data_IF_587221220389
#
_entry.id   IF_587221220389
#
_cell.length_a   1.000
_cell.length_b   1.000
_cell.length_c   1.000
_cell.angle_alpha   90.00
_cell.angle_beta   90.00
_cell.angle_gamma   90.00
#
_symmetry.space_group_name_H-M   'P 1'
#
loop_
_entity.id
_entity.type
_entity.pdbx_description
1 polymer ?
#
# COMPACT_ATOMS: atom_id res chain seq x y z
N UNK A 1 -32.50 9.09 -2.04
CA UNK A 1 -31.81 9.53 -1.01
C UNK A 1 -30.42 9.15 -0.45
N UNK A 2 -29.54 10.02 -1.17
CA UNK A 2 -28.17 9.08 -1.14
C UNK A 2 -27.89 8.99 0.44
N UNK A 3 -27.30 7.73 -0.27
CA UNK A 3 -27.06 7.12 1.72
C UNK A 3 -25.71 7.81 2.23
N UNK A 4 -25.46 8.40 3.14
CA UNK A 4 -24.70 9.16 3.78
C UNK A 4 -23.05 7.70 3.67
N UNK A 5 -22.19 8.43 3.04
CA UNK A 5 -20.89 7.51 2.89
C UNK A 5 -20.31 7.18 4.24
N UNK A 6 -20.33 5.54 4.42
CA UNK A 6 -19.06 5.51 5.78
C UNK A 6 -17.86 6.01 5.53
N UNK A 7 -17.13 7.38 6.31
CA UNK A 7 -16.11 7.45 6.76
C UNK A 7 -14.98 7.20 7.96
N UNK A 8 -14.33 6.78 7.67
CA UNK A 8 -13.30 5.90 8.39
C UNK A 8 -12.05 6.96 8.42
N UNK A 9 -11.96 7.31 9.85
CA UNK A 9 -11.05 8.58 10.09
C UNK A 9 -9.22 7.64 9.75
N UNK A 10 -9.19 6.39 10.47
CA UNK A 10 -8.37 5.51 10.70
C UNK A 10 -7.74 5.63 9.21
N UNK A 11 -8.64 4.68 8.66
CA UNK A 11 -8.32 4.46 7.28
C UNK A 11 -7.75 5.95 6.29
N UNK A 12 -8.05 7.39 6.54
CA UNK A 12 -7.78 8.55 5.78
C UNK A 12 -6.27 9.03 6.05
N UNK A 13 -6.19 8.33 7.75
CA UNK A 13 -5.05 8.66 7.82
C UNK A 13 -3.80 8.23 7.79
N UNK A 14 -4.26 5.91 7.81
CA UNK A 14 -3.06 5.81 7.04
C UNK A 14 -2.25 6.22 5.94
N UNK A 15 -3.60 6.31 4.83
CA UNK A 15 -3.49 6.52 3.47
C UNK A 15 -2.94 8.01 3.06
N UNK A 16 -3.07 9.11 4.18
CA UNK A 16 -2.60 10.28 4.33
C UNK A 16 -1.17 10.36 4.39
N UNK A 17 -0.71 9.27 5.58
CA UNK A 17 0.41 9.06 6.02
C UNK A 17 1.37 8.37 5.21
N UNK A 18 0.72 7.25 4.65
CA UNK A 18 1.61 6.12 3.67
C UNK A 18 1.86 7.19 2.32
N UNK A 19 0.95 7.66 1.94
CA UNK A 19 1.09 7.59 0.82
C UNK A 19 2.48 8.93 0.44
N UNK A 20 3.08 10.04 1.27
CA UNK A 20 4.17 10.64 1.00
C UNK A 20 5.43 9.47 1.20
N UNK A 21 5.45 8.43 2.14
CA UNK A 21 6.28 7.48 2.42
C UNK A 21 6.31 6.38 1.24
N UNK A 22 5.63 6.16 0.60
CA UNK A 22 5.74 5.03 -0.46
C UNK A 22 6.39 6.51 -1.51
N UNK A 23 6.28 7.58 -1.92
CA UNK A 23 6.57 8.09 -2.97
C UNK A 23 7.89 8.84 -2.89
N UNK A 24 8.50 8.84 -1.45
CA UNK A 24 9.79 8.60 -0.85
C UNK A 24 10.00 7.43 -0.99
N UNK A 25 9.76 6.34 -0.98
CA UNK A 25 10.19 5.34 -1.05
C UNK A 25 10.78 4.80 -2.67
N UNK A 26 9.78 5.19 -3.42
CA UNK A 26 9.68 5.08 -4.92
C UNK A 26 10.23 5.95 -5.44
N UNK A 27 10.39 6.97 -4.87
CA UNK A 27 11.46 7.94 -5.57
C UNK A 27 13.36 7.26 -5.20
N UNK A 28 13.89 6.69 -3.84
CA UNK A 28 14.74 6.33 -3.92
C UNK A 28 15.33 4.88 -5.23
N UNK A 29 14.37 4.25 -5.04
CA UNK A 29 14.72 2.90 -5.83
C UNK A 29 14.33 3.64 -7.38
N UNK A 30 13.89 4.55 -7.97
CA UNK A 30 13.70 4.90 -9.18
C UNK A 30 14.92 5.77 -10.09
N UNK A 31 15.29 6.38 -8.50
CA UNK A 31 16.82 7.08 -9.12
C UNK A 31 17.92 6.75 -8.97
N UNK A 32 18.04 5.56 -8.39
CA UNK A 32 19.10 4.58 -7.94
C UNK A 32 20.09 5.19 -9.77
N UNK A 33 21.58 5.12 -9.80
CA UNK A 33 22.62 5.19 -8.23
C UNK A 33 22.40 6.93 -7.77
N UNK A 34 21.82 7.85 -7.88
CA UNK A 34 21.54 9.13 -8.02
C UNK A 34 21.58 8.86 -6.15
N UNK A 35 20.75 7.80 -5.77
CA UNK A 35 20.08 8.58 -4.22
C UNK A 35 20.65 7.03 -3.42
N UNK A 36 21.82 6.58 -4.38
CA UNK A 36 22.74 5.59 -3.45
C UNK A 36 23.58 6.69 -2.54
N UNK A 37 24.27 5.86 -1.85
CA UNK A 37 25.48 6.11 -1.08
C UNK A 37 26.57 6.79 -2.18
N UNK A 38 27.29 8.10 -2.41
CA UNK A 38 28.17 8.34 -3.24
C UNK A 38 27.18 9.03 -4.34
N UNK A 39 26.06 8.96 -4.76
CA UNK A 39 26.04 9.61 -5.53
C UNK A 39 25.05 10.88 -5.31
N UNK A 40 24.76 11.64 -6.11
CA UNK A 40 24.67 13.46 -6.12
C UNK A 40 23.64 13.86 -5.39
N UNK A 41 22.66 12.90 -5.34
CA UNK A 41 20.99 13.10 -4.76
C UNK A 41 21.00 12.68 -2.94
N UNK A 42 21.80 11.63 -3.52
CA UNK A 42 22.23 11.02 -1.39
C UNK A 42 21.71 11.51 -0.09
N UNK A 43 22.18 12.91 -0.50
CA UNK A 43 21.95 13.74 0.94
C UNK A 43 20.42 13.31 1.15
N UNK A 44 19.52 13.89 0.12
CA UNK A 44 18.50 13.92 0.53
C UNK A 44 17.34 12.37 1.01
N UNK A 45 18.24 11.20 0.28
CA UNK A 45 17.38 9.84 1.03
C UNK A 45 18.74 9.37 1.78
N UNK A 46 19.72 10.11 2.85
CA UNK A 46 20.39 9.58 4.01
C UNK A 46 20.03 8.84 4.91
N UNK A 47 18.58 8.69 5.05
CA UNK A 47 18.27 7.56 6.32
C UNK A 47 18.13 5.84 5.57
N UNK A 48 18.31 6.09 3.89
CA UNK A 48 18.20 4.83 3.33
C UNK A 48 19.61 4.45 2.76
N UNK A 49 21.27 5.37 3.20
CA UNK A 49 22.03 4.34 3.70
C UNK A 49 21.85 3.30 4.99
N UNK A 50 21.55 3.48 6.27
CA UNK A 50 21.32 3.00 7.17
C UNK A 50 20.34 1.72 6.46
N UNK A 51 19.12 1.95 6.29
CA UNK A 51 18.35 1.18 5.75
C UNK A 51 18.87 -0.06 4.74
N UNK A 52 19.64 0.88 3.78
CA UNK A 52 20.12 0.00 2.46
C UNK A 52 21.33 -1.34 3.32
N UNK A 53 21.59 -1.29 4.90
CA UNK A 53 22.69 -1.77 5.44
C UNK A 53 21.77 -2.67 6.00
N UNK A 54 20.63 -2.59 6.13
CA UNK A 54 19.59 -3.71 7.19
C UNK A 54 19.38 -4.59 6.28
N UNK A 55 18.74 -3.41 4.71
CA UNK A 55 18.39 -4.74 3.56
C UNK A 55 19.06 -4.66 2.61
N UNK A 56 19.85 -5.27 2.27
CA UNK A 56 20.81 -5.24 0.81
C UNK A 56 19.55 -4.79 -0.41
N UNK A 57 18.53 -5.62 -0.71
CA UNK A 57 17.77 -5.14 -1.36
C UNK A 57 17.17 -3.63 -1.91
N UNK A 58 17.84 -2.88 -0.86
CA UNK A 58 17.96 -1.42 -0.74
C UNK A 58 19.32 -0.40 -1.07
N UNK A 59 20.32 -1.39 -0.46
CA UNK A 59 21.76 -1.31 -0.59
C UNK A 59 22.10 -0.71 -2.13
N UNK A 60 23.49 -0.77 -2.43
CA UNK A 60 24.60 -0.53 -3.54
C UNK A 60 25.04 -2.06 -3.94
N UNK A 61 24.42 -2.84 -3.20
CA UNK A 61 25.16 -4.21 -3.52
C UNK A 61 23.87 -4.84 -4.61
N UNK A 62 22.66 -4.57 -4.16
CA UNK A 62 21.55 -4.98 -5.57
C UNK A 62 21.54 -4.17 -6.24
N UNK A 63 21.90 -3.05 -6.33
CA UNK A 63 22.36 -2.43 -8.18
C UNK A 63 23.03 -3.25 -8.81
N UNK A 64 24.52 -3.05 -8.05
CA UNK A 64 25.46 -3.65 -9.02
C UNK A 64 25.59 -5.07 -9.32
N UNK A 65 24.89 -5.81 -8.50
CA UNK A 65 24.20 -7.27 -8.61
C UNK A 65 23.39 -7.36 -9.60
N UNK A 66 23.07 -5.85 -10.01
CA UNK A 66 21.60 -5.84 -11.41
C UNK A 66 19.69 -6.42 -10.54
N UNK A 67 20.21 -6.02 -9.48
CA UNK A 67 18.72 -6.85 -8.88
C UNK A 67 17.45 -5.76 -9.27
N UNK A 68 16.74 -6.16 -9.98
CA UNK A 68 15.45 -5.16 -10.02
C UNK A 68 14.45 -5.39 -9.23
N UNK A 69 14.79 -6.21 -8.13
CA UNK A 69 13.45 -5.98 -7.89
C UNK A 69 13.01 -4.55 -6.43
N UNK A 70 13.78 -4.02 -5.93
CA UNK A 70 13.82 -2.75 -5.20
C UNK A 70 12.42 -2.10 -6.54
N UNK A 71 13.50 -1.51 -7.49
CA UNK A 71 12.41 -0.86 -8.41
C UNK A 71 11.23 -1.33 -9.13
N UNK A 72 10.96 -2.68 -9.27
CA UNK A 72 10.01 -3.11 -9.57
C UNK A 72 9.10 -3.21 -8.52
N UNK A 73 9.69 -2.72 -7.18
CA UNK A 73 8.00 -2.78 -6.36
C UNK A 73 7.95 -1.46 -6.45
N UNK A 74 9.14 -0.95 -6.47
CA UNK A 74 8.69 1.07 -6.13
C UNK A 74 7.58 1.44 -7.47
N UNK A 75 7.48 0.72 -8.30
CA UNK A 75 6.51 0.64 -9.05
C UNK A 75 5.02 0.71 -8.87
N UNK A 76 4.92 -0.62 -8.12
CA UNK A 76 4.04 -1.03 -7.24
C UNK A 76 3.64 0.20 -5.98
N UNK A 77 4.40 0.68 -5.74
CA UNK A 77 4.00 1.95 -4.53
C UNK A 77 3.27 3.14 -5.13
N UNK A 78 3.95 3.52 -6.60
CA UNK A 78 3.08 4.52 -7.41
C UNK A 78 1.93 4.09 -7.39
N UNK A 79 1.73 3.22 -8.05
CA UNK A 79 0.05 2.31 -8.34
C UNK A 79 -0.57 2.71 -7.00
N UNK A 80 -0.47 2.02 -5.82
CA UNK A 80 -0.78 1.70 -4.20
C UNK A 80 -1.18 3.17 -3.92
N UNK A 81 -0.33 4.39 -4.17
CA UNK A 81 -0.11 5.88 -4.12
C UNK A 81 -1.13 6.47 -4.73
N UNK A 82 -1.10 5.88 -6.13
CA UNK A 82 -2.32 6.73 -6.64
C UNK A 82 -3.71 6.17 -6.25
N UNK A 83 -4.24 4.91 -5.89
CA UNK A 83 -4.98 4.23 -5.35
C UNK A 83 -5.64 5.15 -4.03
N UNK A 84 -4.72 5.05 -2.97
CA UNK A 84 -4.92 5.91 -1.69
C UNK A 84 -5.43 7.38 -1.78
N UNK A 85 -4.67 8.05 -2.96
CA UNK A 85 -4.82 9.33 -2.80
C UNK A 85 -6.14 9.47 -3.66
N UNK A 86 -6.77 8.41 -4.24
CA UNK A 86 -8.00 8.39 -5.19
C UNK A 86 -8.85 8.34 -4.13
N UNK A 87 -8.60 7.09 -3.20
CA UNK A 87 -9.92 7.17 -2.30
C UNK A 87 -9.85 8.38 -1.09
N UNK A 88 -8.69 9.10 -0.93
CA UNK A 88 -9.21 10.36 0.24
C UNK A 88 -9.53 11.21 -0.82
N UNK A 89 -9.08 11.91 -1.60
CA UNK A 89 -10.02 12.62 -2.56
C UNK A 89 -11.46 12.41 -3.23
N UNK A 90 -11.71 11.13 -3.44
CA UNK A 90 -12.95 10.21 -3.56
C UNK A 90 -13.78 10.87 -2.51
N UNK A 91 -12.93 10.67 -1.13
CA UNK A 91 -13.82 10.63 0.31
C UNK A 91 -13.85 11.73 0.60
N UNK A 92 -12.90 12.51 0.36
CA UNK A 92 -13.30 13.75 1.57
C UNK A 92 -13.03 15.50 0.56
N UNK A 93 -12.76 15.57 -0.75
CA UNK A 93 -12.78 16.26 -1.41
C UNK A 93 -14.00 16.79 -2.64
N UNK A 94 -14.15 15.41 -3.50
CA UNK A 94 -15.59 15.35 -4.39
C UNK A 94 -16.33 14.29 -3.72
N UNK A 95 -16.38 13.93 -2.83
CA UNK A 95 -17.89 12.90 -2.54
C UNK A 95 -19.04 12.99 -3.09
N UNK A 96 -19.61 14.13 -3.37
CA UNK A 96 -20.49 14.33 -4.65
C UNK A 96 -20.47 14.05 -6.05
N UNK A 97 -19.18 14.11 -6.34
CA UNK A 97 -18.95 14.16 -7.71
C UNK A 97 -18.39 12.68 -7.99
N UNK A 98 -17.66 11.59 -7.23
CA UNK A 98 -17.49 10.47 -6.98
C UNK A 98 -18.88 9.41 -7.21
N UNK A 99 -18.77 8.49 -8.07
CA UNK A 99 -19.82 7.48 -8.04
C UNK A 99 -19.81 6.92 -6.88
N UNK A 100 -21.03 6.28 -6.35
CA UNK A 100 -21.15 5.76 -5.47
C UNK A 100 -20.60 4.49 -5.41
N UNK A 101 -19.75 4.42 -4.01
CA UNK A 101 -19.00 2.47 -3.93
C UNK A 101 -17.73 2.58 -4.83
N UNK A 102 -17.11 3.90 -5.43
CA UNK A 102 -16.02 4.40 -6.17
C UNK A 102 -14.78 3.92 -5.39
N UNK A 103 -15.33 5.34 -4.58
CA UNK A 103 -13.98 5.02 -3.42
C UNK A 103 -13.77 4.10 -2.64
N UNK A 104 -14.35 3.18 -1.93
CA UNK A 104 -14.40 2.12 -0.85
C UNK A 104 -13.80 0.94 -2.16
N UNK A 105 -14.44 0.77 -3.60
CA UNK A 105 -13.38 -0.11 -3.99
C UNK A 105 -12.26 0.32 -4.42
N UNK A 106 -11.85 1.67 -4.69
CA UNK A 106 -10.48 1.79 -5.30
C UNK A 106 -9.50 2.27 -3.73
N UNK A 107 -10.14 2.30 -2.64
CA UNK A 107 -9.11 2.26 -1.29
C UNK A 107 -8.86 0.73 -0.92
N UNK A 108 -10.08 -0.53 -1.35
CA UNK A 108 -9.79 -1.57 -1.34
C UNK A 108 -8.85 -2.39 -2.05
N UNK A 109 -9.01 -1.43 -3.60
CA UNK A 109 -7.58 -2.25 -4.68
C UNK A 109 -6.71 -2.15 -4.22
N UNK A 110 -6.28 -0.50 -3.70
CA UNK A 110 -4.75 -0.25 -2.96
C UNK A 110 -4.45 -0.80 -2.04
N UNK A 111 -5.12 -1.25 -1.32
CA UNK A 111 -4.85 -1.73 -0.11
C UNK A 111 -4.52 -3.80 -0.57
N UNK A 112 -5.17 -3.99 -1.61
CA UNK A 112 -4.94 -5.69 -2.13
C UNK A 112 -3.66 -5.77 -2.15
N UNK A 113 -3.35 -4.18 -3.27
CA UNK A 113 -2.12 -4.49 -3.68
C UNK A 113 -0.56 -4.24 -2.78
N UNK A 114 -0.90 -3.49 -1.91
CA UNK A 114 0.00 -3.24 -1.06
C UNK A 114 0.41 -4.84 0.04
N UNK A 115 -1.15 -5.20 0.05
CA UNK A 115 -0.74 -6.34 0.93
C UNK A 115 0.14 -7.63 0.09
N UNK A 116 -0.56 -7.87 -1.02
CA UNK A 116 0.24 -8.75 -2.50
C UNK A 116 2.00 -8.63 -2.27
N UNK A 117 2.03 -6.98 -2.39
CA UNK A 117 3.62 -6.93 -2.66
C UNK A 117 4.51 -6.60 -1.43
N UNK A 118 3.81 -6.66 -0.35
CA UNK A 118 4.51 -6.96 1.13
C UNK A 118 4.68 -8.53 1.50
N UNK A 119 3.45 -9.42 0.93
CA UNK A 119 3.96 -10.71 1.10
C UNK A 119 4.61 -11.71 -0.02
N UNK A 120 4.60 -10.60 -1.15
CA UNK A 120 6.10 -11.16 -2.14
C UNK A 120 7.14 -10.99 -1.62
N UNK A 121 7.37 -9.59 -1.46
CA UNK A 121 8.83 -9.20 -0.46
C UNK A 121 9.26 -9.69 0.42
N UNK A 122 8.13 -10.45 1.10
CA UNK A 122 8.49 -11.36 2.83
C UNK A 122 8.80 -12.51 1.97
N UNK A 123 8.06 -13.56 1.16
CA UNK A 123 8.30 -14.78 0.74
C UNK A 123 9.68 -14.49 -0.16
N UNK A 124 9.86 -13.56 -0.97
CA UNK A 124 11.07 -13.55 -1.64
C UNK A 124 12.56 -13.86 -0.68
N UNK A 125 12.36 -13.42 1.07
CA UNK A 125 13.64 -13.11 1.76
C UNK A 125 13.25 -14.56 2.23
N UNK A 126 12.26 -15.46 2.39
CA UNK A 126 12.47 -16.70 2.83
C UNK A 126 13.04 -18.06 1.56
N UNK A 127 12.30 -17.24 0.56
CA UNK A 127 12.61 -18.65 -0.89
C UNK A 127 14.52 -18.50 -0.51
N UNK A 128 14.56 -16.94 -0.50
CA UNK A 128 15.86 -16.75 -1.31
C UNK A 128 16.79 -17.43 0.37
N UNK A 129 16.78 -18.36 1.44
CA UNK A 129 17.01 -18.51 2.75
C UNK A 129 18.05 -17.06 3.39
N UNK A 130 17.41 -15.84 3.59
CA UNK A 130 17.77 -14.71 3.93
C UNK A 130 18.50 -14.14 3.41
N UNK A 131 18.92 -13.83 1.98
CA UNK A 131 19.39 -13.06 1.02
C UNK A 131 20.23 -11.58 0.91
N UNK A 132 19.37 -10.87 1.71
CA UNK A 132 19.14 -9.60 2.03
C UNK A 132 19.13 -9.07 3.38
N UNK A 133 18.80 -9.92 4.16
CA UNK A 133 18.41 -9.62 5.46
C UNK A 133 19.32 -10.35 6.63
N UNK A 134 19.47 -11.96 6.11
CA UNK A 134 20.27 -13.36 6.81
C UNK A 134 21.16 -12.48 7.99
N UNK A 135 21.72 -10.95 7.44
CA UNK A 135 23.37 -10.92 8.08
C UNK A 135 23.04 -10.35 9.53
N UNK A 136 22.13 -9.65 10.06
CA UNK A 136 21.16 -8.61 10.41
C UNK A 136 21.28 -9.31 11.99
N UNK A 137 22.23 -8.76 12.99
CA UNK A 137 21.28 -8.81 14.26
C UNK A 137 19.74 -9.60 14.64
N UNK A 138 19.31 -10.35 15.75
CA UNK A 138 18.16 -10.51 15.76
C UNK A 138 17.44 -8.83 16.11
N UNK A 139 18.05 -8.16 16.88
CA UNK A 139 17.35 -6.99 17.27
C UNK A 139 16.73 -6.40 15.91
N UNK A 140 18.18 -5.70 14.84
CA UNK A 140 18.15 -4.86 13.62
C UNK A 140 17.17 -5.58 12.79
N UNK A 141 17.23 -7.16 12.60
CA UNK A 141 16.32 -7.95 11.88
C UNK A 141 14.61 -7.05 12.26
N UNK A 142 14.31 -7.67 13.74
CA UNK A 142 13.07 -7.33 13.88
C UNK A 142 12.69 -5.99 14.02
N UNK A 143 13.44 -5.14 14.41
CA UNK A 143 12.99 -3.28 14.53
C UNK A 143 13.21 -2.41 13.48
N UNK A 144 13.79 -3.64 11.78
CA UNK A 144 13.77 -2.67 10.76
C UNK A 144 13.18 -3.17 9.52
N UNK A 145 12.80 -4.56 9.96
CA UNK A 145 12.37 -5.48 8.93
C UNK A 145 10.94 -6.03 8.82
N UNK A 146 11.11 -6.82 10.43
CA UNK A 146 9.84 -7.67 10.58
C UNK A 146 9.13 -6.57 10.84
N UNK A 147 9.30 -5.82 11.92
CA UNK A 147 8.01 -4.97 12.59
C UNK A 147 7.18 -4.05 11.51
N UNK A 148 8.07 -2.83 10.64
CA UNK A 148 7.41 -2.64 9.43
C UNK A 148 6.33 -3.31 8.42
N UNK A 149 7.12 -4.18 8.57
CA UNK A 149 6.70 -5.52 7.25
C UNK A 149 5.20 -5.64 7.84
N UNK A 150 4.59 -6.32 9.08
CA UNK A 150 4.11 -6.84 9.80
C UNK A 150 3.06 -5.71 9.89
N UNK A 151 3.60 -4.19 9.73
CA UNK A 151 2.46 -3.37 9.88
C UNK A 151 1.69 -3.03 8.85
N UNK A 152 2.68 -2.76 7.25
CA UNK A 152 2.25 -3.03 5.98
C UNK A 152 1.33 -4.42 5.85
N UNK A 153 1.09 -5.46 6.76
CA UNK A 153 -0.19 -6.59 6.56
C UNK A 153 -0.76 -6.75 7.15
N UNK A 154 -0.48 -5.94 8.27
CA UNK A 154 -2.28 -5.37 9.57
C UNK A 154 -3.08 -4.36 9.08
N UNK A 155 -2.41 -3.33 8.67
CA UNK A 155 -3.06 -2.33 8.33
C UNK A 155 -4.07 -2.63 6.99
N UNK A 156 -3.26 -2.91 5.71
CA UNK A 156 -3.99 -3.05 4.19
C UNK A 156 -4.83 -4.11 4.95
N UNK A 157 -4.49 -5.42 5.26
CA UNK A 157 -5.56 -6.36 5.90
C UNK A 157 -7.07 -6.14 6.54
N UNK A 158 -6.52 -5.36 7.53
CA UNK A 158 -7.87 -4.59 8.45
C UNK A 158 -8.81 -3.58 7.18
N UNK A 159 -8.18 -2.69 5.97
CA UNK A 159 -8.67 -1.75 5.38
C UNK A 159 -9.60 -2.55 4.34
N UNK A 160 -9.18 -4.04 4.10
CA UNK A 160 -9.85 -4.71 2.78
C UNK A 160 -11.14 -5.24 3.62
N UNK A 161 -10.57 -5.69 4.58
CA UNK A 161 -12.21 -6.29 5.77
C UNK A 161 -13.28 -4.95 5.89
N UNK A 162 -12.61 -3.48 6.43
CA UNK A 162 -13.48 -2.94 7.17
C UNK A 162 -14.21 -2.41 5.27
N UNK A 163 -13.54 -2.24 4.00
CA UNK A 163 -13.66 -1.52 3.01
C UNK A 163 -14.91 -2.64 2.05
N UNK A 164 -14.16 -3.65 2.49
CA UNK A 164 -15.34 -4.69 1.65
C UNK A 164 -16.57 -5.28 1.96
N UNK A 165 -16.02 -5.01 3.84
CA UNK A 165 -17.75 -5.24 4.69
C UNK A 165 -18.85 -4.42 4.15
N UNK A 166 -18.31 -3.07 3.58
CA UNK A 166 -19.50 -2.26 3.60
C UNK A 166 -19.67 -2.51 2.22
N UNK A 167 -19.11 -2.65 1.33
CA UNK A 167 -19.12 -2.62 -0.55
C UNK A 167 -20.18 -3.94 -0.09
N UNK A 168 -19.75 -5.04 0.32
CA UNK A 168 -21.02 -6.26 0.51
C UNK A 168 -22.18 -6.05 1.31
N UNK A 169 -22.59 -5.06 2.55
CA UNK A 169 -23.45 -4.24 2.49
C UNK A 169 -24.52 -3.74 1.59
N UNK A 170 -23.80 -3.08 1.08
CA UNK A 170 -24.31 -1.92 -0.01
C UNK A 170 -24.92 -2.84 -1.13
N UNK A 171 -24.00 -3.84 -1.86
CA UNK A 171 -24.85 -4.80 -2.48
C UNK A 171 -25.83 -5.58 -2.22
N UNK A 172 -26.31 -6.47 -0.95
CA UNK A 172 -27.10 -6.76 -0.21
C UNK A 172 -28.49 -5.69 -0.28
N UNK A 173 -28.19 -4.50 0.01
CA UNK A 173 -29.40 -3.43 0.42
C UNK A 173 -29.65 -3.53 -1.36
N UNK A 174 -29.07 -2.94 -2.50
CA UNK A 174 -29.35 -2.75 -3.58
C UNK A 174 -30.08 -4.04 -3.89
N UNK A 175 -30.34 -5.25 -3.85
CA UNK A 175 -29.93 -6.60 -4.44
C UNK A 175 -31.83 -6.70 -3.57
N UNK A 176 -31.87 -6.17 -2.40
CA UNK A 176 -33.34 -6.17 -1.62
C UNK A 176 -34.33 -5.08 -2.33
N UNK A 177 -33.84 -4.22 -2.42
CA UNK A 177 -34.51 -3.04 -3.21
C UNK A 177 -34.71 -3.19 -4.60
N UNK A 178 -34.52 -4.04 -5.30
CA UNK A 178 -34.84 -4.58 -6.80
C UNK A 178 -35.67 -5.52 -6.32
N UNK A 179 -35.60 -6.33 -5.35
CA UNK A 179 -36.88 -7.75 -5.68
C UNK A 179 -38.15 -7.14 -4.91
N UNK A 180 -38.02 -6.10 -4.46
CA UNK A 180 -39.32 -5.34 -3.41
C UNK A 180 -39.77 -4.72 -4.47
N UNK A 181 -39.10 -3.74 -5.34
CA UNK A 181 -39.86 -2.98 -6.33
C UNK A 181 -40.13 -4.16 -7.62
N UNK A 182 -39.56 -5.21 -8.16
CA UNK A 182 -40.50 -5.88 -8.67
C UNK A 182 -41.40 -6.91 -8.25
N UNK A 183 -41.37 -6.99 -6.54
CA UNK A 183 -42.92 -7.46 -6.23
C UNK A 183 -44.12 -6.37 -6.29
N UNK A 184 -43.29 -5.34 -6.21
CA UNK A 184 -44.67 -4.52 -5.79
C UNK A 184 -45.39 -4.06 -7.60
N UNK A 185 -44.83 -4.25 -8.66
CA UNK A 185 -45.00 -3.85 -10.23
C UNK A 185 -45.97 -5.22 -10.00
N UNK A 186 -46.13 -6.05 -9.92
CA UNK A 186 -46.79 -7.46 -10.18
C UNK A 186 -47.95 -7.53 -9.23
N UNK A 187 -48.22 -6.74 -8.33
CA UNK A 187 -49.60 -6.63 -7.49
C UNK A 187 -50.57 -5.56 -8.04
#
# INVERSE_FOLDING_TARGET
MAMARKTYAWISLWFLITAPLMIWDAGYCLMRPRSLPGGDWHWFWKPYELYGMVDYVYGVKAFEDGDGFASAAAILNLLETFANLAYLVGTHVCASSFPPGAAPLVGYTGATATLAKTILYSSQEYFCNGCAVGHNTPFNLFAFWIFPNVMWIIFPSCIMWRLGGDMMLDIRKAHGQVAENLRSKRS
#
